data_IF_357568113779
#
_entry.id   IF_357568113779
#
_cell.length_a   1.000
_cell.length_b   1.000
_cell.length_c   1.000
_cell.angle_alpha   90.00
_cell.angle_beta   90.00
_cell.angle_gamma   90.00
#
_symmetry.space_group_name_H-M   'P 1'
#
loop_
_entity.id
_entity.type
_entity.pdbx_description
1 polymer ?
#
# COMPACT_ATOMS: atom_id res chain seq x y z
N UNK A 1 8.93 9.79 -7.42
CA UNK A 1 7.60 9.58 -7.81
C UNK A 1 7.56 8.26 -8.08
N UNK A 2 7.49 8.21 -9.34
CA UNK A 2 7.62 6.38 -10.36
C UNK A 2 7.33 5.40 -9.42
N UNK A 3 8.80 5.31 -8.43
CA UNK A 3 9.02 4.16 -7.56
C UNK A 3 8.07 3.75 -6.55
N UNK A 4 7.21 5.06 -6.06
CA UNK A 4 6.18 5.14 -5.24
C UNK A 4 5.18 4.57 -5.91
N UNK A 5 4.46 4.92 -6.86
CA UNK A 5 3.11 4.82 -7.58
C UNK A 5 3.91 3.10 -8.07
N UNK A 6 4.37 3.04 -8.62
CA UNK A 6 4.67 1.43 -8.72
C UNK A 6 4.39 0.42 -7.41
N UNK A 7 5.03 0.67 -6.63
CA UNK A 7 5.06 -0.19 -5.25
C UNK A 7 3.94 -0.18 -4.44
N UNK A 8 3.02 1.14 -4.96
CA UNK A 8 1.63 1.35 -4.31
C UNK A 8 0.38 0.26 -5.12
N UNK A 9 1.06 0.43 -6.83
CA UNK A 9 -0.07 -0.49 -7.65
C UNK A 9 0.83 -1.82 -8.05
N UNK A 10 1.52 -2.46 -7.22
CA UNK A 10 2.51 -3.46 -6.99
C UNK A 10 1.40 -4.27 -5.81
N UNK A 11 1.10 -3.37 -4.58
CA UNK A 11 0.66 -3.88 -3.51
C UNK A 11 -1.22 -4.29 -3.28
N UNK A 12 -1.43 -3.45 -4.74
CA UNK A 12 -2.88 -3.18 -4.80
C UNK A 12 -3.15 -4.32 -5.67
N UNK A 13 -2.37 -4.62 -6.38
CA UNK A 13 -2.61 -6.12 -6.99
C UNK A 13 -2.72 -7.04 -6.51
N UNK A 14 -1.60 -7.45 -5.65
CA UNK A 14 -1.68 -8.71 -4.92
C UNK A 14 -2.48 -8.74 -3.72
N UNK A 15 -3.06 -7.71 -3.38
CA UNK A 15 -4.12 -7.59 -2.57
C UNK A 15 -5.59 -7.60 -3.29
N UNK A 16 -5.58 -7.32 -4.79
CA UNK A 16 -6.85 -7.99 -5.40
C UNK A 16 -6.52 -9.29 -5.66
N UNK A 17 -5.89 -9.89 -5.75
CA UNK A 17 -5.22 -11.58 -5.97
C UNK A 17 -5.53 -12.11 -4.51
N UNK A 18 -5.28 -11.75 -3.42
CA UNK A 18 -5.85 -12.39 -2.13
C UNK A 18 -7.64 -12.03 -1.94
N UNK A 19 -8.29 -11.19 -2.31
CA UNK A 19 -9.31 -10.73 -2.14
C UNK A 19 -10.36 -11.19 -2.65
N UNK A 20 -9.83 -12.16 -4.02
CA UNK A 20 -10.67 -13.26 -5.00
C UNK A 20 -10.19 -14.35 -4.17
N UNK A 21 -9.30 -14.52 -3.65
CA UNK A 21 -9.11 -16.39 -2.44
C UNK A 21 -10.26 -16.72 -1.85
N UNK A 22 -11.26 -15.81 -1.31
CA UNK A 22 -11.76 -15.89 -0.27
C UNK A 22 -11.79 -16.16 0.71
N UNK A 23 -10.46 -15.45 1.76
CA UNK A 23 -9.77 -15.47 2.63
C UNK A 23 -10.70 -15.09 4.11
N UNK A 24 -10.93 -15.65 5.24
CA UNK A 24 -11.97 -15.16 6.61
C UNK A 24 -11.55 -13.82 6.74
N UNK A 25 -10.21 -12.86 5.87
CA UNK A 25 -9.62 -11.75 6.39
C UNK A 25 -10.16 -10.59 5.10
N UNK A 26 -10.71 -11.23 4.50
CA UNK A 26 -11.27 -10.50 3.14
C UNK A 26 -11.63 -8.80 3.19
N UNK A 27 -12.52 -9.23 4.09
CA UNK A 27 -12.94 -7.57 4.45
C UNK A 27 -11.81 -6.76 4.75
N UNK A 28 -10.94 -6.75 5.46
CA UNK A 28 -9.96 -6.14 5.83
C UNK A 28 -9.47 -5.94 4.67
N UNK A 29 -8.97 -7.35 4.02
CA UNK A 29 -7.89 -6.74 2.71
C UNK A 29 -8.95 -5.78 1.65
N UNK A 30 -9.69 -6.07 1.82
CA UNK A 30 -11.08 -4.67 0.56
C UNK A 30 -10.95 -3.10 1.38
N UNK A 31 -11.07 -2.91 2.77
CA UNK A 31 -10.79 -1.76 3.29
C UNK A 31 -9.61 -1.45 2.92
N UNK A 32 -8.35 -1.86 2.91
CA UNK A 32 -6.95 -1.32 2.93
C UNK A 32 -7.05 -1.39 1.01
N UNK A 33 -7.84 -1.84 0.68
CA UNK A 33 -7.73 -1.62 -1.01
C UNK A 33 -8.19 -0.49 -1.41
N UNK A 34 -9.43 -0.27 -0.78
CA UNK A 34 -10.14 1.13 -0.56
C UNK A 34 -9.26 2.41 -0.48
N UNK A 35 -8.17 2.36 0.58
CA UNK A 35 -7.60 3.35 1.14
C UNK A 35 -6.58 3.51 0.14
N UNK A 36 -5.85 2.40 -0.78
CA UNK A 36 -4.70 2.18 -1.13
C UNK A 36 -5.24 2.67 -2.71
N UNK A 37 -6.02 2.73 -3.38
CA UNK A 37 -7.02 3.38 -4.48
C UNK A 37 -7.26 4.85 -4.31
N UNK A 38 -7.30 4.96 -2.99
CA UNK A 38 -7.58 6.37 -2.64
C UNK A 38 -6.52 7.53 -2.68
N UNK A 39 -5.82 7.19 -2.29
CA UNK A 39 -4.17 7.51 -2.01
C UNK A 39 -3.26 7.30 -3.35
N UNK A 40 -3.86 6.48 -3.97
CA UNK A 40 -3.12 6.77 -5.48
C UNK A 40 -3.92 7.45 -6.69
N UNK A 41 -5.19 8.00 -6.22
CA UNK A 41 -5.48 8.99 -6.89
C UNK A 41 -4.99 10.31 -6.56
N UNK A 42 -4.98 10.41 -4.92
CA UNK A 42 -4.49 11.69 -4.85
C UNK A 42 -2.59 11.81 -5.34
N UNK A 43 -2.22 10.93 -4.49
CA UNK A 43 -0.51 11.19 -5.26
C UNK A 43 -0.60 11.45 -7.03
N UNK A 44 -1.03 10.80 -7.43
CA UNK A 44 -1.30 11.07 -9.16
C UNK A 44 -1.39 12.80 -9.40
N UNK A 45 -2.28 13.51 -8.46
CA UNK A 45 -2.36 15.02 -8.67
C UNK A 45 -1.39 15.61 -8.10
N UNK A 46 -0.16 15.25 -7.01
CA UNK A 46 0.48 15.71 -6.27
C UNK A 46 1.79 16.11 -7.19
N UNK A 47 2.41 17.01 -6.59
CA UNK A 47 3.86 17.34 -7.08
C UNK A 47 4.81 17.01 -5.47
N UNK A 48 5.31 15.38 -5.34
CA UNK A 48 5.92 15.25 -4.19
C UNK A 48 7.09 15.50 -4.28
N UNK A 49 8.02 15.79 -3.66
CA UNK A 49 9.56 15.74 -3.44
C UNK A 49 10.54 14.67 -2.94
N UNK A 50 10.90 14.19 -3.91
CA UNK A 50 11.44 12.93 -3.80
C UNK A 50 12.89 12.73 -2.56
N UNK A 51 13.71 14.09 -2.03
CA UNK A 51 13.88 13.93 -0.99
C UNK A 51 13.24 14.71 0.30
N UNK A 52 12.18 14.67 0.27
CA UNK A 52 11.54 14.86 1.46
C UNK A 52 11.81 13.34 2.56
N UNK A 53 12.11 13.56 3.89
CA UNK A 53 11.47 12.13 4.50
C UNK A 53 10.63 11.63 4.56
N UNK A 54 9.16 12.44 4.03
CA UNK A 54 8.11 11.53 4.36
C UNK A 54 8.01 10.53 2.92
N UNK A 55 8.43 10.79 1.90
CA UNK A 55 8.35 10.43 0.73
C UNK A 55 9.25 9.31 1.02
N UNK A 56 10.27 9.28 1.21
CA UNK A 56 11.63 7.77 1.57
C UNK A 56 10.84 7.25 2.14
N UNK A 57 10.18 7.23 3.28
CA UNK A 57 9.46 6.25 4.33
C UNK A 57 8.25 5.71 4.10
N UNK A 58 7.58 6.69 2.63
CA UNK A 58 6.28 5.81 2.19
C UNK A 58 7.09 5.24 1.17
N UNK A 59 7.85 5.29 0.25
CA UNK A 59 8.37 4.07 -0.79
C UNK A 59 9.34 3.29 0.03
N UNK A 60 9.63 3.14 1.20
CA UNK A 60 10.14 1.88 1.94
C UNK A 60 8.86 1.09 2.66
N UNK A 61 7.97 1.83 3.17
CA UNK A 61 6.61 1.53 3.60
C UNK A 61 6.47 0.39 2.53
N UNK A 62 5.77 1.00 1.40
CA UNK A 62 5.60 0.36 0.28
C UNK A 62 5.70 -0.74 -0.12
N UNK A 63 7.42 -0.55 -0.56
CA UNK A 63 7.93 -1.59 -1.03
C UNK A 63 7.77 -3.17 -0.23
N UNK A 64 8.32 -2.99 1.30
CA UNK A 64 7.82 -3.65 1.89
C UNK A 64 6.48 -4.43 2.33
N UNK A 65 5.49 -3.46 2.11
CA UNK A 65 4.27 -4.36 1.84
C UNK A 65 4.25 -4.99 0.62
N UNK A 66 4.16 -4.41 -0.48
CA UNK A 66 4.41 -5.04 -1.59
C UNK A 66 4.88 -6.47 -1.66
N UNK A 67 6.32 -6.60 -1.03
CA UNK A 67 6.72 -7.58 -1.15
C UNK A 67 6.06 -8.79 -0.19
N UNK A 68 5.34 -8.54 1.03
CA UNK A 68 4.93 -9.45 1.79
C UNK A 68 3.20 -9.58 1.23
N UNK A 69 2.32 -9.04 0.60
CA UNK A 69 1.36 -8.92 0.32
C UNK A 69 1.36 -9.76 -1.05
N UNK A 70 2.98 -9.96 -1.71
CA UNK A 70 3.24 -10.47 -3.10
C UNK A 70 3.43 -11.66 -2.45
N UNK A 71 4.24 -12.32 -1.09
CA UNK A 71 4.36 -13.03 -0.34
C UNK A 71 3.20 -13.89 -0.21
N UNK A 72 1.96 -13.84 0.23
CA UNK A 72 1.01 -13.78 0.73
C UNK A 72 0.00 -14.63 -0.38
N UNK A 73 -0.30 -13.53 -1.67
CA UNK A 73 -1.11 -13.68 -2.85
C UNK A 73 -0.35 -14.96 -2.99
N UNK A 74 1.06 -15.90 -2.74
CA UNK A 74 0.85 -17.19 -3.43
C UNK A 74 1.10 -18.51 -2.20
N UNK A 75 0.85 -17.59 -0.84
CA UNK A 75 1.08 -18.36 0.95
C UNK A 75 -0.01 -17.79 1.36
N UNK A 76 -1.17 -17.65 1.16
CA UNK A 76 -2.18 -17.13 1.85
C UNK A 76 -2.51 -17.13 3.41
N UNK A 77 -1.88 -18.11 4.29
CA UNK A 77 -1.54 -18.11 5.41
C UNK A 77 -0.93 -17.42 6.36
N UNK A 78 0.00 -16.62 4.76
CA UNK A 78 1.01 -15.21 5.20
C UNK A 78 -0.02 -14.11 5.66
N UNK A 79 -1.45 -14.13 5.47
CA UNK A 79 -2.04 -12.67 4.71
C UNK A 79 -1.88 -12.28 6.50
N UNK A 80 -1.61 -12.44 7.68
CA UNK A 80 -1.94 -12.47 9.15
C UNK A 80 -0.25 -11.85 8.90
N UNK A 81 0.49 -11.98 8.38
CA UNK A 81 1.85 -11.03 8.36
C UNK A 81 2.27 -9.89 7.54
N UNK A 82 1.14 -10.15 6.51
CA UNK A 82 1.31 -9.18 5.43
C UNK A 82 0.43 -7.44 5.86
N UNK A 83 -0.78 -8.00 6.32
CA UNK A 83 -2.14 -6.88 6.83
C UNK A 83 -1.32 -6.02 7.65
N UNK A 84 -0.41 -6.14 8.56
CA UNK A 84 -0.18 -5.05 9.39
C UNK A 84 0.66 -4.38 8.53
N UNK A 85 1.80 -4.66 7.88
CA UNK A 85 2.95 -4.12 6.80
C UNK A 85 1.90 -3.39 6.01
N UNK A 86 0.91 -3.71 5.24
CA UNK A 86 0.21 -3.13 4.29
C UNK A 86 -0.75 -1.66 5.02
N UNK A 87 -1.07 -1.52 6.66
CA UNK A 87 -1.99 -0.91 7.36
C UNK A 87 -0.55 0.19 7.80
N UNK A 88 0.72 -0.28 8.06
CA UNK A 88 2.29 0.68 8.24
C UNK A 88 2.02 1.57 7.00
N UNK A 89 1.81 1.17 5.86
CA UNK A 89 2.86 1.65 4.74
C UNK A 89 1.58 2.63 4.01
N UNK A 90 0.10 2.22 4.42
CA UNK A 90 -0.84 3.37 4.38
C UNK A 90 -1.03 4.45 4.96
N UNK A 91 -0.87 3.97 6.44
CA UNK A 91 -0.33 5.25 7.02
C UNK A 91 0.82 6.18 7.06
N UNK A 92 1.69 5.40 6.67
CA UNK A 92 2.86 6.54 6.20
C UNK A 92 2.83 7.54 4.59
N UNK A 93 1.67 6.54 3.56
CA UNK A 93 1.42 7.46 2.83
C UNK A 93 0.30 8.56 2.95
N UNK A 94 -0.47 8.46 4.13
CA UNK A 94 -1.46 9.60 4.56
C UNK A 94 -0.63 10.46 5.10
N UNK A 95 0.09 10.19 6.12
CA UNK A 95 1.52 11.04 6.18
C UNK A 95 2.04 12.03 5.49
N UNK A 96 2.36 11.46 4.43
CA UNK A 96 3.42 12.14 3.29
C UNK A 96 1.66 12.93 2.36
N UNK A 97 0.64 12.75 2.21
CA UNK A 97 -0.34 13.23 1.69
C UNK A 97 -0.70 14.41 2.40
N UNK A 98 -0.61 14.09 3.96
CA UNK A 98 -1.34 15.29 4.62
C UNK A 98 -0.35 16.61 4.56
N UNK A 99 1.47 16.29 4.63
CA UNK A 99 2.04 17.00 4.23
C UNK A 99 2.30 17.74 2.75
N UNK A 100 1.66 17.46 2.09
CA UNK A 100 1.62 17.64 0.61
C UNK A 100 -0.06 18.77 0.45
N UNK A 101 -0.28 18.25 1.04
CA UNK A 101 -2.13 18.82 1.13
C UNK A 101 -2.57 18.84 2.16
N UNK A 102 -2.35 20.17 2.72
CA UNK A 102 -3.05 20.59 4.31
C UNK A 102 -4.84 20.96 4.05
#
# INVERSE_FOLDING_TARGET
MESLIQNLQRTIRALETLSEQKLPEADQVDELLDQLFQQKIDLVNLSVSSSSPAYQQAVQAMSQAAARVEKAAKEPSRLNEAVPVVFDAVGKLAKLLNHVMP
#
